data_IF_313356974705
#
_entry.id   IF_313356974705
#
_cell.length_a   1.000
_cell.length_b   1.000
_cell.length_c   1.000
_cell.angle_alpha   90.00
_cell.angle_beta   90.00
_cell.angle_gamma   90.00
#
_symmetry.space_group_name_H-M   'P 1'
#
loop_
_entity.id
_entity.type
_entity.pdbx_description
1 polymer ?
#
# COMPACT_ATOMS: atom_id res chain seq x y z
N UNK A 1 8.37 -12.93 -0.60
CA UNK A 1 8.56 -11.80 0.94
C UNK A 1 7.27 -12.19 1.58
N UNK A 2 8.06 -11.70 2.38
CA UNK A 2 7.30 -11.09 4.27
C UNK A 2 6.15 -10.93 3.82
N UNK A 3 6.40 -9.69 3.16
CA UNK A 3 4.74 -8.70 3.34
C UNK A 3 3.81 -8.96 2.21
N UNK A 4 4.11 -10.10 0.98
CA UNK A 4 3.28 -11.15 0.60
C UNK A 4 2.39 -11.90 1.88
N UNK A 5 3.17 -12.41 2.47
CA UNK A 5 2.92 -13.32 3.85
C UNK A 5 1.32 -12.61 4.38
N UNK A 6 2.17 -11.38 4.89
CA UNK A 6 1.65 -10.44 5.46
C UNK A 6 0.14 -10.07 4.65
N UNK A 7 0.29 -9.61 3.54
CA UNK A 7 -1.15 -9.29 2.40
C UNK A 7 -2.17 -10.22 2.44
N UNK A 8 -1.80 -11.77 2.44
CA UNK A 8 -2.01 -13.50 2.35
C UNK A 8 -3.09 -13.14 3.80
N UNK A 9 -2.65 -12.87 5.20
CA UNK A 9 -3.37 -12.96 6.44
C UNK A 9 -4.47 -11.37 6.74
N UNK A 10 -3.98 -10.33 5.46
CA UNK A 10 -5.35 -9.40 5.25
C UNK A 10 -6.35 -10.06 4.73
N UNK A 11 -5.85 -10.77 3.85
CA UNK A 11 -6.91 -11.25 2.46
C UNK A 11 -7.78 -12.57 3.22
N UNK A 12 -7.36 -12.85 3.70
CA UNK A 12 -8.12 -14.35 4.83
C UNK A 12 -9.23 -13.15 6.02
N UNK A 13 -8.57 -11.99 6.50
CA UNK A 13 -9.40 -11.21 7.12
C UNK A 13 -10.47 -11.08 6.62
N UNK A 14 -10.35 -10.35 5.87
CA UNK A 14 -11.10 -10.09 4.71
C UNK A 14 -12.29 -10.77 3.92
N UNK A 15 -11.83 -12.22 4.00
CA UNK A 15 -12.77 -13.28 3.00
C UNK A 15 -14.37 -13.36 3.60
N UNK A 16 -15.04 -13.11 2.33
CA UNK A 16 -16.73 -13.02 2.53
C UNK A 16 -17.13 -11.69 3.67
N UNK A 17 -15.87 -10.97 3.07
CA UNK A 17 -16.22 -9.10 3.53
C UNK A 17 -16.33 -8.24 2.32
N UNK A 18 -15.54 -8.31 1.87
CA UNK A 18 -14.43 -7.44 0.50
C UNK A 18 -14.15 -8.67 -0.53
N UNK A 19 -14.40 -7.98 -1.80
CA UNK A 19 -13.43 -8.16 -3.18
C UNK A 19 -11.90 -7.61 -2.80
N UNK A 20 -11.06 -8.80 -3.36
CA UNK A 20 -9.98 -8.47 -3.30
C UNK A 20 -9.25 -8.16 -4.22
N UNK A 21 -8.44 -7.42 -4.95
CA UNK A 21 -7.49 -7.48 -5.86
C UNK A 21 -5.91 -7.35 -5.85
N UNK A 22 -5.00 -7.96 -5.98
CA UNK A 22 -3.72 -7.72 -5.42
C UNK A 22 -3.41 -7.12 -6.83
N UNK A 23 -2.80 -5.47 -6.56
CA UNK A 23 -2.17 -4.96 -7.72
C UNK A 23 -0.24 -5.59 -7.71
N UNK A 24 0.22 -6.03 -9.01
CA UNK A 24 1.46 -5.91 -9.26
C UNK A 24 2.00 -4.42 -9.68
N UNK A 25 3.05 -4.19 -9.03
CA UNK A 25 3.66 -3.03 -9.67
C UNK A 25 5.06 -2.57 -10.26
N UNK A 26 5.97 -4.19 -10.59
CA UNK A 26 6.80 -4.00 -10.77
C UNK A 26 7.23 -3.80 -11.73
N UNK A 27 6.07 -3.96 -13.07
CA UNK A 27 6.35 -3.38 -14.57
C UNK A 27 6.28 -1.73 -14.71
N UNK A 28 5.87 -1.11 -13.70
CA UNK A 28 5.67 0.50 -13.49
C UNK A 28 6.62 0.46 -13.74
N UNK A 29 7.05 1.77 -14.63
CA UNK A 29 8.05 2.68 -15.03
C UNK A 29 8.57 4.08 -14.07
N UNK A 30 9.60 3.63 -13.78
CA UNK A 30 9.78 5.08 -13.06
C UNK A 30 9.47 6.38 -13.43
N UNK A 31 8.62 7.23 -12.92
CA UNK A 31 8.11 8.51 -13.04
C UNK A 31 8.96 9.20 -13.98
N UNK A 32 8.18 9.78 -14.94
CA UNK A 32 9.00 10.83 -15.94
C UNK A 32 7.55 11.62 -16.56
N UNK A 33 7.64 12.49 -16.14
CA UNK A 33 6.77 13.36 -16.54
C UNK A 33 6.55 13.87 -18.24
N UNK A 34 7.87 13.69 -19.26
CA UNK A 34 7.83 13.84 -20.40
C UNK A 34 6.74 12.42 -20.89
N UNK A 35 6.36 11.61 -20.26
CA UNK A 35 5.84 10.29 -20.69
C UNK A 35 4.70 9.92 -20.36
N UNK A 36 3.95 11.35 -19.75
CA UNK A 36 3.11 11.49 -18.27
C UNK A 36 1.44 10.84 -19.18
N UNK A 37 1.21 11.58 -20.94
CA UNK A 37 0.03 11.43 -21.30
C UNK A 37 0.63 10.74 -22.66
N UNK A 38 0.17 9.76 -23.21
CA UNK A 38 -0.83 8.88 -22.68
C UNK A 38 0.16 8.75 -21.10
N UNK A 39 -0.31 8.00 -20.48
CA UNK A 39 0.86 7.46 -19.19
C UNK A 39 0.82 5.79 -19.67
N UNK A 40 2.23 5.69 -19.20
CA UNK A 40 2.36 3.84 -19.21
C UNK A 40 1.43 2.65 -19.22
N UNK A 41 1.30 1.69 -20.09
CA UNK A 41 0.21 0.76 -19.68
C UNK A 41 0.25 0.23 -18.40
N UNK A 42 1.49 0.22 -17.67
CA UNK A 42 1.41 0.01 -16.04
C UNK A 42 0.91 0.90 -15.23
N UNK A 43 0.81 2.06 -15.31
CA UNK A 43 0.72 2.61 -14.49
C UNK A 43 -0.74 2.98 -14.97
N UNK A 44 -1.39 2.87 -16.13
CA UNK A 44 -2.82 3.08 -16.44
C UNK A 44 -3.43 1.88 -15.87
N UNK A 45 -2.99 0.39 -15.91
CA UNK A 45 -3.71 -0.39 -14.76
C UNK A 45 -3.82 -0.58 -13.49
N UNK A 46 -2.52 0.42 -12.96
CA UNK A 46 -2.63 0.50 -11.58
C UNK A 46 -3.56 1.49 -11.56
N UNK A 47 -3.52 2.50 -11.91
CA UNK A 47 -4.87 4.02 -11.89
C UNK A 47 -5.78 3.01 -11.74
N UNK A 48 -6.72 2.48 -12.97
CA UNK A 48 -7.68 2.24 -12.91
C UNK A 48 -8.08 0.82 -11.63
N UNK A 49 -7.68 0.09 -11.58
CA UNK A 49 -7.19 -0.48 -10.21
C UNK A 49 -7.95 0.21 -9.08
N UNK A 50 -6.68 1.55 -8.72
CA UNK A 50 -7.14 1.90 -7.55
C UNK A 50 -8.60 2.98 -7.57
N UNK A 51 -8.79 3.63 -9.19
CA UNK A 51 -10.03 3.99 -9.12
C UNK A 51 -11.41 2.95 -9.14
N UNK A 52 -10.98 2.05 -9.47
CA UNK A 52 -12.32 0.65 -9.32
C UNK A 52 -12.47 0.75 -7.89
N UNK A 53 -11.73 0.41 -7.00
CA UNK A 53 -11.34 0.12 -5.41
C UNK A 53 -12.25 1.13 -4.70
N UNK A 54 -13.18 0.37 -3.79
CA UNK A 54 -13.74 1.31 -2.07
C UNK A 54 -12.00 1.72 -1.56
N UNK A 55 -11.41 1.20 -1.34
CA UNK A 55 -10.39 1.49 -0.49
C UNK A 55 -8.47 0.29 -1.20
N UNK A 56 -8.10 0.76 -0.52
CA UNK A 56 -6.79 0.66 -0.73
C UNK A 56 -6.00 0.40 0.52
N UNK A 57 -5.38 -1.15 0.73
CA UNK A 57 -4.07 -1.25 1.69
C UNK A 57 -3.11 -1.62 1.04
N UNK A 58 -1.94 -0.87 1.44
CA UNK A 58 -0.45 -1.10 1.17
C UNK A 58 0.24 -1.53 2.20
N UNK A 59 0.72 -2.62 1.67
CA UNK A 59 1.84 -3.51 2.18
C UNK A 59 3.45 -3.18 2.10
N UNK A 60 4.02 -3.00 2.69
CA UNK A 60 5.47 -2.29 2.77
C UNK A 60 6.67 -2.93 3.37
N UNK A 61 8.11 -3.22 3.39
CA UNK A 61 8.70 -3.26 4.17
C UNK A 61 9.68 -2.12 4.71
N UNK A 62 10.52 -2.14 4.92
CA UNK A 62 11.20 -0.79 5.72
C UNK A 62 12.95 -1.14 4.94
N UNK A 63 13.21 0.12 3.83
CA UNK A 63 15.10 -0.40 3.99
C UNK A 63 15.02 1.38 4.30
N UNK A 64 16.43 1.31 5.20
CA UNK A 64 16.80 2.45 5.38
C UNK A 64 16.02 3.28 6.17
N UNK A 65 15.20 2.84 6.98
CA UNK A 65 13.99 3.51 7.71
C UNK A 65 13.09 4.46 6.73
N UNK A 66 13.08 3.95 5.62
CA UNK A 66 11.98 4.57 4.72
C UNK A 66 11.25 3.62 3.71
N UNK A 67 10.65 3.93 3.32
CA UNK A 67 9.64 3.05 1.49
C UNK A 67 10.99 2.48 0.93
N UNK A 68 10.44 1.51 0.51
CA UNK A 68 11.18 0.99 -0.81
C UNK A 68 11.24 2.00 -2.14
N UNK A 69 12.06 2.29 -2.65
CA UNK A 69 11.57 2.82 -4.13
C UNK A 69 10.29 2.77 -5.21
N UNK A 70 10.35 1.33 -4.91
CA UNK A 70 9.15 0.96 -5.78
C UNK A 70 8.00 1.56 -5.16
N UNK A 71 7.46 1.35 -3.57
CA UNK A 71 6.32 2.19 -3.28
C UNK A 71 6.68 3.74 -3.36
N UNK A 72 7.56 4.17 -3.24
CA UNK A 72 7.75 5.87 -3.25
C UNK A 72 7.07 6.08 -4.60
N UNK A 73 7.56 5.38 -6.19
CA UNK A 73 7.74 5.01 -7.29
C UNK A 73 5.90 5.19 -8.19
N UNK A 74 5.21 4.49 -7.47
CA UNK A 74 3.35 4.24 -7.27
C UNK A 74 2.92 5.23 -6.77
N UNK A 75 3.79 5.39 -5.31
CA UNK A 75 3.05 6.77 -4.80
C UNK A 75 3.03 8.03 -5.51
N UNK A 76 3.44 8.12 -6.07
CA UNK A 76 4.30 9.43 -7.08
C UNK A 76 3.49 9.16 -8.47
N UNK A 77 3.22 8.17 -9.41
CA UNK A 77 2.69 8.08 -10.36
C UNK A 77 1.02 8.39 -10.05
N UNK A 78 0.39 7.97 -8.32
CA UNK A 78 -0.62 7.93 -7.97
C UNK A 78 -1.21 9.50 -8.28
N UNK A 79 -0.01 9.92 -7.75
CA UNK A 79 -0.18 11.36 -7.26
C UNK A 79 -0.14 12.48 -8.89
N UNK A 80 -0.07 12.05 -9.96
CA UNK A 80 -0.40 12.83 -10.89
C UNK A 80 -1.67 12.90 -11.62
N UNK A 81 -1.83 13.73 -12.26
CA UNK A 81 -3.19 14.16 -12.47
C UNK A 81 -3.56 12.81 -14.04
N UNK A 82 -5.14 12.81 -13.70
CA UNK A 82 -5.27 11.66 -15.15
C UNK A 82 -5.41 12.33 -16.22
N UNK A 83 -5.35 13.57 -16.73
CA UNK A 83 -5.39 14.37 -17.53
C UNK A 83 -4.52 15.18 -18.16
N UNK A 84 -4.03 15.75 -19.48
CA UNK A 84 -3.51 16.64 -19.56
C UNK A 84 -3.94 18.35 -19.58
N UNK A 85 -5.63 18.37 -19.11
CA UNK A 85 -6.28 19.47 -18.84
C UNK A 85 -5.72 20.10 -17.63
N UNK A 86 -5.10 21.30 -17.21
CA UNK A 86 -5.03 22.33 -16.17
C UNK A 86 -6.09 22.18 -15.24
N UNK A 87 -7.21 22.26 -15.67
CA UNK A 87 -8.33 22.76 -15.22
C UNK A 87 -9.06 21.62 -13.88
N UNK A 88 -8.20 19.90 -14.31
CA UNK A 88 -8.75 18.89 -13.85
C UNK A 88 -7.25 18.33 -13.48
N UNK A 89 -6.18 19.46 -13.09
CA UNK A 89 -4.84 18.40 -12.24
C UNK A 89 -4.86 18.43 -10.87
N UNK A 90 -5.91 18.40 -10.41
CA UNK A 90 -6.55 17.78 -9.18
C UNK A 90 -6.81 16.65 -8.73
N UNK A 91 -7.36 15.94 -10.11
CA UNK A 91 -7.97 14.59 -10.31
C UNK A 91 -6.82 13.97 -10.52
N UNK A 92 -6.87 12.50 -9.41
CA UNK A 92 -5.81 11.82 -9.55
C UNK A 92 -6.90 10.68 -9.09
N UNK A 93 -5.55 9.43 -9.38
CA UNK A 93 -6.34 8.19 -8.68
C UNK A 93 -6.23 7.82 -7.68
N UNK A 94 -6.06 8.30 -6.83
CA UNK A 94 -5.79 8.12 -5.55
C UNK A 94 -6.88 9.06 -4.35
N UNK A 95 -6.80 9.92 -5.08
CA UNK A 95 -7.03 11.33 -4.06
C UNK A 95 -8.98 10.76 -3.47
N UNK A 96 -8.93 11.39 -1.96
CA UNK A 96 -10.25 10.95 -1.16
C UNK A 96 -10.47 9.47 -0.90
N UNK A 97 -9.68 8.28 -1.90
CA UNK A 97 -9.85 7.15 -1.55
C UNK A 97 -9.50 6.58 0.44
N UNK A 98 -10.29 5.91 0.66
CA UNK A 98 -9.92 5.14 1.69
C UNK A 98 -8.91 4.29 1.97
N UNK A 99 -7.97 4.32 2.95
CA UNK A 99 -6.45 4.13 2.82
C UNK A 99 -5.86 3.67 4.14
N UNK A 100 -5.24 2.34 3.94
CA UNK A 100 -4.33 2.36 5.37
C UNK A 100 -3.09 1.22 4.90
N UNK A 101 -2.25 1.05 6.02
CA UNK A 101 -1.03 0.12 5.62
C UNK A 101 -0.42 -0.70 6.43
N UNK A 102 -0.03 -1.51 6.65
CA UNK A 102 1.14 -2.29 7.43
C UNK A 102 2.26 -3.06 6.70
N UNK A 103 3.26 -3.77 7.39
CA UNK A 103 4.31 -4.10 7.12
C UNK A 103 5.25 -4.72 7.95
N UNK A 104 6.22 -5.67 7.64
CA UNK A 104 6.72 -6.73 8.52
C UNK A 104 8.23 -6.40 7.97
N UNK A 105 9.01 -6.62 8.86
CA UNK A 105 10.78 -6.08 8.49
C UNK A 105 11.12 -6.44 10.20
N UNK A 106 12.47 -5.59 10.58
CA UNK A 106 13.54 -6.17 11.31
C UNK A 106 12.75 -5.50 12.42
N UNK A 107 13.76 -5.14 13.63
CA UNK A 107 13.28 -5.13 15.01
C UNK A 107 12.55 -3.71 15.00
N UNK A 108 12.51 -2.59 14.14
CA UNK A 108 11.95 -1.25 14.07
C UNK A 108 10.22 -1.44 13.93
N UNK A 109 10.12 -2.92 13.15
CA UNK A 109 8.84 -2.99 13.02
C UNK A 109 8.46 -2.08 11.64
N UNK A 110 8.74 -1.37 11.33
CA UNK A 110 8.81 -1.12 10.14
C UNK A 110 8.21 0.18 10.17
N UNK A 111 8.36 0.64 11.68
CA UNK A 111 8.12 2.31 11.55
C UNK A 111 8.40 3.44 11.05
N UNK A 112 9.84 3.64 10.50
CA UNK A 112 10.38 4.61 9.78
C UNK A 112 9.33 4.26 8.53
N UNK A 113 9.20 3.30 7.78
CA UNK A 113 8.60 3.62 6.51
C UNK A 113 7.00 3.34 6.60
N UNK A 114 6.21 3.10 8.15
CA UNK A 114 5.04 3.60 7.77
C UNK A 114 4.56 5.22 8.31
N UNK A 115 5.47 5.50 8.78
CA UNK A 115 5.58 7.08 9.22
C UNK A 115 5.31 7.86 8.11
N UNK A 116 6.55 7.99 6.85
CA UNK A 116 6.47 7.81 5.80
C UNK A 116 5.08 7.88 4.70
N UNK A 117 5.06 6.33 5.09
CA UNK A 117 3.72 6.07 4.07
C UNK A 117 2.04 7.22 4.48
N UNK A 118 2.45 7.54 5.78
CA UNK A 118 1.42 8.28 6.46
C UNK A 118 1.17 9.68 6.17
N UNK A 119 2.45 10.42 6.15
CA UNK A 119 2.74 11.95 5.55
C UNK A 119 2.29 11.43 3.90
N UNK A 120 2.61 10.79 3.30
CA UNK A 120 2.43 10.31 1.54
C UNK A 120 1.17 10.09 1.66
N UNK A 121 0.47 9.31 2.31
CA UNK A 121 -0.97 9.23 2.16
C UNK A 121 -2.19 10.69 2.53
N UNK A 122 -1.18 11.40 3.48
CA UNK A 122 -2.01 12.70 3.98
C UNK A 122 -2.14 14.02 2.53
N UNK A 123 -0.35 13.84 2.31
CA UNK A 123 -0.17 14.51 0.85
C UNK A 123 -0.95 14.40 -0.50
N UNK A 124 -1.47 12.70 -0.50
CA UNK A 124 -2.16 12.71 -1.57
C UNK A 124 -3.89 12.35 -1.26
N UNK A 125 -3.87 13.53 -0.56
CA UNK A 125 -5.00 14.00 0.13
C UNK A 125 -6.30 12.24 -0.19
N UNK A 126 -5.72 11.36 0.49
CA UNK A 126 -6.51 10.06 1.02
C UNK A 126 -7.04 10.15 2.47
N UNK A 127 -8.20 9.44 2.88
CA UNK A 127 -8.12 9.23 3.93
C UNK A 127 -7.82 8.19 5.06
N UNK A 128 -6.69 8.16 5.31
CA UNK A 128 -6.28 7.30 6.38
C UNK A 128 -6.70 6.56 7.76
N UNK A 129 -6.97 5.25 7.46
CA UNK A 129 -7.59 4.50 8.63
C UNK A 129 -6.38 3.83 9.54
N UNK A 130 -6.05 4.47 10.64
CA UNK A 130 -5.06 4.66 11.49
C UNK A 130 -5.73 3.13 12.78
N UNK A 131 -4.94 2.71 13.36
CA UNK A 131 -3.34 2.36 13.08
C UNK A 131 -3.19 1.99 11.99
N UNK A 132 -1.66 2.12 11.81
CA UNK A 132 -0.97 1.46 10.83
C UNK A 132 0.02 0.33 11.45
N UNK A 133 -0.43 -1.12 11.09
CA UNK A 133 0.55 -2.09 11.71
C UNK A 133 1.59 -2.11 11.27
N UNK A 134 2.76 -2.78 11.74
CA UNK A 134 4.17 -3.20 11.54
C UNK A 134 4.67 -4.20 12.73
N UNK A 135 5.09 -5.21 12.10
CA UNK A 135 5.45 -5.80 13.08
C UNK A 135 7.50 -6.42 12.55
N UNK A 136 7.71 -7.06 13.91
CA UNK A 136 8.89 -7.55 13.14
C UNK A 136 8.92 -9.44 12.90
N UNK A 137 9.74 -9.16 12.40
CA UNK A 137 10.12 -10.85 11.77
C UNK A 137 11.22 -11.65 13.07
N UNK A 138 10.45 -12.65 13.18
CA UNK A 138 11.73 -13.45 14.22
C UNK A 138 13.18 -13.70 13.37
N UNK A 139 14.00 -14.20 14.36
CA UNK A 139 15.26 -14.34 13.51
C UNK A 139 15.42 -15.90 12.67
N UNK A 140 14.27 -16.69 13.28
CA UNK A 140 14.47 -17.34 12.19
C UNK A 140 13.45 -17.60 10.54
N UNK A 141 13.24 -16.56 10.97
CA UNK A 141 12.41 -16.33 9.62
C UNK A 141 13.39 -15.62 8.70
N UNK A 142 14.69 -15.05 9.11
CA UNK A 142 15.63 -14.73 8.34
C UNK A 142 16.66 -15.77 7.73
N UNK A 143 16.67 -16.81 8.33
CA UNK A 143 17.44 -17.77 8.22
C UNK A 143 17.16 -19.18 6.99
N UNK A 144 15.59 -18.94 7.52
CA UNK A 144 15.00 -19.88 6.79
C UNK A 144 14.14 -19.88 5.21
N UNK A 145 14.44 -18.67 5.50
CA UNK A 145 13.25 -17.91 4.03
C UNK A 145 11.46 -17.92 4.14
N UNK A 146 11.50 -17.88 5.24
CA UNK A 146 10.11 -18.35 5.65
C UNK A 146 9.36 -17.67 6.94
N UNK A 147 8.14 -17.23 6.85
CA UNK A 147 7.20 -17.13 7.92
C UNK A 147 6.16 -17.10 8.47
N UNK A 148 5.83 -17.83 9.55
CA UNK A 148 4.27 -18.23 9.88
C UNK A 148 4.16 -17.32 10.95
N UNK A 149 2.81 -16.06 10.43
CA UNK A 149 3.15 -14.89 11.46
C UNK A 149 1.69 -15.21 12.65
N UNK A 150 2.31 -15.24 13.94
CA UNK A 150 2.41 -15.48 15.01
C UNK A 150 0.58 -15.00 15.32
N UNK A 151 -0.05 -15.67 16.67
CA UNK A 151 -1.38 -15.45 16.43
C UNK A 151 -1.59 -13.68 16.64
N UNK A 152 -0.89 -13.13 17.49
CA UNK A 152 -1.13 -11.40 17.78
C UNK A 152 -0.67 -10.41 16.66
N UNK A 153 0.31 -11.01 15.13
CA UNK A 153 -0.11 -10.35 14.58
C UNK A 153 -1.98 -10.66 13.37
N UNK A 154 -2.47 -12.07 13.46
CA UNK A 154 -3.48 -12.26 12.85
C UNK A 154 -4.73 -11.57 13.57
N UNK A 155 -4.50 -11.29 14.81
CA UNK A 155 -5.52 -10.32 15.79
C UNK A 155 -5.21 -8.88 15.01
N UNK A 156 -4.16 -8.49 15.16
CA UNK A 156 -4.37 -6.83 15.17
C UNK A 156 -4.25 -6.55 13.47
N UNK A 157 -4.19 -7.72 12.25
CA UNK A 157 -4.39 -7.25 10.86
C UNK A 157 -5.70 -7.68 10.76
N UNK A 158 -6.44 -8.52 12.16
CA UNK A 158 -8.32 -8.88 11.70
C UNK A 158 -8.83 -7.66 12.24
N UNK A 159 -8.51 -6.98 13.28
CA UNK A 159 -9.11 -5.49 13.31
C UNK A 159 -8.78 -4.43 13.18
N UNK A 160 -7.75 -4.56 11.94
CA UNK A 160 -7.07 -2.96 11.31
C UNK A 160 -7.96 -3.86 9.86
N UNK A 161 -8.38 -4.58 9.40
CA UNK A 161 -9.59 -5.18 8.76
C UNK A 161 -10.88 -4.66 9.02
N UNK A 162 -11.48 -4.94 10.15
CA UNK A 162 -12.80 -4.03 10.59
C UNK A 162 -12.42 -2.78 10.55
N UNK A 163 -11.52 -2.28 11.04
CA UNK A 163 -11.64 -0.87 11.45
C UNK A 163 -11.53 -0.12 9.76
N UNK A 164 -10.85 -0.93 8.96
CA UNK A 164 -10.86 -0.60 7.41
C UNK A 164 -12.31 -0.37 6.54
N UNK A 165 -12.90 -1.74 6.95
CA UNK A 165 -14.21 -1.71 6.45
C UNK A 165 -15.24 -0.79 7.21
N UNK A 166 -15.13 -0.65 8.07
CA UNK A 166 -15.90 0.13 8.86
C UNK A 166 -15.64 1.73 8.12
N UNK A 167 -14.75 2.23 7.36
CA UNK A 167 -14.44 3.31 7.06
C UNK A 167 -14.71 3.84 5.74
N UNK A 168 -14.91 2.14 4.50
CA UNK A 168 -15.47 2.24 3.51
C UNK A 168 -16.89 2.66 3.10
#
# INVERSE_FOLDING_TARGET
SFNKTLSQVAAKALEGKAEIEVVDVLDVPLLNQDEEFPAPEGVQRVRDAVMAADGVWLFTPEYNYSIPGTVKNILDWLSRPLTSDYEKKSETAIAGKVVTASGVGGRNKTAGSLAVVKQQFLALRTKPVEPFNGFSLPVTAWTEGTWEPEPEVHQAIAQQAEDFLAAL
#
